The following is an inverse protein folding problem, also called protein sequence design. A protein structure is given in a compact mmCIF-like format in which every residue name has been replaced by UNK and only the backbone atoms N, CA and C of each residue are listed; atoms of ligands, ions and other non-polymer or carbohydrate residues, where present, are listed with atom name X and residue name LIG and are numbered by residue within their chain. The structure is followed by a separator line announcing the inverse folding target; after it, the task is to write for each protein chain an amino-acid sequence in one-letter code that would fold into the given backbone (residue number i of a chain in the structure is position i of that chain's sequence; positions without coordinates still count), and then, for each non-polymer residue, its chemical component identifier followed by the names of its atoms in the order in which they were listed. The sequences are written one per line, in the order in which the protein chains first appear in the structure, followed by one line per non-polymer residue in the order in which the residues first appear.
data_IF_663140727096
#
_entry.id   IF_663140727096
#
_cell.length_a   1.000
_cell.length_b   1.000
_cell.length_c   1.000
_cell.angle_alpha   90.00
_cell.angle_beta   90.00
_cell.angle_gamma   90.00
#
_symmetry.space_group_name_H-M   'P 1'
#
loop_
_entity.id
_entity.type
_entity.pdbx_description
1 polymer ?
#
# COMPACT_ATOMS: atom_id res chain seq x y z
N UNK A 1 16.62 -58.03 -28.83
CA UNK A 1 17.00 -56.46 -28.05
C UNK A 1 16.20 -55.11 -28.86
N UNK A 2 15.12 -55.19 -28.05
CA UNK A 2 13.91 -54.33 -28.47
C UNK A 2 14.09 -52.94 -27.35
N UNK A 3 14.05 -51.93 -27.98
CA UNK A 3 14.95 -50.44 -27.24
C UNK A 3 13.88 -50.71 -25.88
N UNK A 4 14.04 -50.21 -24.92
CA UNK A 4 13.53 -49.58 -23.81
C UNK A 4 12.43 -48.43 -23.62
N UNK A 5 11.10 -48.42 -23.52
CA UNK A 5 10.09 -47.23 -23.73
C UNK A 5 10.69 -45.81 -23.57
N UNK A 6 10.18 -45.30 -24.12
CA UNK A 6 10.43 -43.87 -23.98
C UNK A 6 10.20 -43.24 -22.26
N UNK A 7 11.04 -42.86 -21.72
CA UNK A 7 10.26 -42.33 -20.05
C UNK A 7 8.96 -41.55 -20.21
N UNK A 8 7.89 -41.52 -19.30
CA UNK A 8 6.79 -40.18 -19.84
C UNK A 8 7.34 -38.86 -19.43
N UNK A 9 7.31 -38.37 -20.46
CA UNK A 9 7.33 -36.86 -20.63
C UNK A 9 6.29 -36.18 -19.07
N UNK A 10 7.04 -35.46 -18.35
CA UNK A 10 6.40 -35.02 -17.38
C UNK A 10 4.71 -34.23 -17.98
N UNK A 11 3.86 -34.76 -16.93
CA UNK A 11 2.61 -34.12 -17.30
C UNK A 11 2.72 -32.26 -16.95
N UNK A 12 1.73 -31.67 -18.10
CA UNK A 12 1.91 -30.15 -17.50
C UNK A 12 1.69 -29.98 -16.15
N UNK A 13 2.45 -29.57 -15.56
CA UNK A 13 1.82 -29.32 -14.14
C UNK A 13 0.46 -28.88 -13.89
N UNK A 14 -0.36 -28.91 -13.23
CA UNK A 14 -1.67 -28.38 -12.60
C UNK A 14 -1.44 -27.05 -12.57
N UNK A 15 -2.31 -26.05 -12.97
CA UNK A 15 -1.73 -24.64 -12.43
C UNK A 15 -2.01 -24.67 -10.79
N UNK A 16 -2.48 -25.60 -9.94
CA UNK A 16 -2.49 -25.69 -8.56
C UNK A 16 -0.85 -25.59 -8.22
N UNK A 17 -0.43 -26.64 -8.71
CA UNK A 17 1.09 -27.16 -8.57
C UNK A 17 1.65 -26.03 -8.93
N UNK A 18 2.09 -25.55 -9.79
CA UNK A 18 2.52 -24.39 -10.60
C UNK A 18 2.34 -23.40 -8.95
N UNK A 19 1.28 -23.01 -8.96
CA UNK A 19 1.29 -22.12 -7.75
C UNK A 19 1.95 -22.48 -6.67
N UNK A 20 1.83 -24.06 -5.86
CA UNK A 20 2.15 -23.85 -4.92
C UNK A 20 3.66 -24.13 -4.24
N UNK A 21 4.29 -24.21 -6.05
CA UNK A 21 6.06 -24.11 -6.13
C UNK A 21 6.47 -22.66 -5.93
N UNK A 22 6.00 -21.83 -6.74
CA UNK A 22 6.03 -20.38 -7.21
C UNK A 22 6.01 -19.78 -5.43
N UNK A 23 4.67 -19.90 -4.90
CA UNK A 23 4.78 -19.45 -3.90
C UNK A 23 5.61 -19.75 -2.60
N UNK A 24 5.97 -20.85 -2.26
CA UNK A 24 7.03 -21.27 -1.48
C UNK A 24 8.43 -20.73 -1.67
N UNK A 25 8.46 -20.84 -2.70
CA UNK A 25 9.64 -19.97 -3.62
C UNK A 25 9.95 -18.23 -3.15
N UNK A 26 8.82 -18.03 -3.52
CA UNK A 26 8.15 -16.17 -3.43
C UNK A 26 8.38 -15.85 -2.06
N UNK A 27 7.68 -16.50 -1.49
CA UNK A 27 7.59 -16.22 0.13
C UNK A 27 8.67 -16.69 1.02
N UNK A 28 9.65 -17.60 0.72
CA UNK A 28 11.03 -17.97 1.57
C UNK A 28 12.26 -17.22 1.25
N UNK A 29 11.88 -16.10 -0.08
CA UNK A 29 13.06 -15.28 -0.33
C UNK A 29 13.34 -14.30 0.54
N UNK A 30 14.77 -13.67 1.34
CA UNK A 30 15.17 -12.69 1.70
C UNK A 30 15.73 -12.06 1.25
N UNK A 31 15.90 -10.58 1.65
CA UNK A 31 17.19 -9.90 0.87
C UNK A 31 16.19 -8.52 0.18
N UNK A 32 16.56 -8.29 -0.91
CA UNK A 32 16.56 -6.68 -1.20
C UNK A 32 15.28 -7.28 -2.70
N UNK A 33 14.54 -8.16 -2.93
CA UNK A 33 13.72 -8.87 -3.71
C UNK A 33 13.13 -9.33 -2.71
N UNK A 34 13.02 -9.58 -1.27
CA UNK A 34 11.88 -9.96 -0.31
C UNK A 34 10.64 -9.40 -0.75
N UNK A 35 9.61 -10.05 -0.91
CA UNK A 35 8.08 -9.16 -0.60
C UNK A 35 7.68 -9.17 0.77
N UNK A 36 6.71 -7.33 0.84
CA UNK A 36 6.91 -7.16 2.10
C UNK A 36 5.63 -7.35 2.78
N UNK A 37 5.51 -8.58 2.84
CA UNK A 37 4.70 -9.33 3.61
C UNK A 37 5.42 -9.34 5.24
N UNK A 38 4.71 -9.43 6.02
CA UNK A 38 4.94 -9.77 7.49
C UNK A 38 5.09 -11.36 7.61
N UNK A 39 5.78 -12.00 8.45
CA UNK A 39 6.03 -13.68 8.77
C UNK A 39 4.30 -14.41 9.18
N UNK A 40 3.83 -13.54 10.25
CA UNK A 40 2.44 -14.14 10.88
C UNK A 40 1.71 -14.09 9.48
N UNK A 41 1.53 -13.78 8.21
CA UNK A 41 0.47 -13.77 7.71
C UNK A 41 0.83 -14.20 6.37
N UNK A 42 2.29 -14.41 5.88
CA UNK A 42 2.71 -14.95 4.34
C UNK A 42 2.04 -16.74 4.61
N UNK A 43 1.86 -17.41 5.60
CA UNK A 43 1.44 -18.38 5.49
C UNK A 43 -0.35 -18.41 4.74
N UNK A 44 -0.72 -17.30 5.87
CA UNK A 44 -1.88 -17.60 5.13
C UNK A 44 -2.28 -16.68 3.80
N UNK A 45 -1.27 -15.94 3.41
CA UNK A 45 -1.58 -15.20 1.88
C UNK A 45 -1.21 -16.56 0.93
N UNK A 46 -0.42 -17.21 1.24
CA UNK A 46 -0.20 -18.65 0.41
C UNK A 46 -1.52 -19.43 0.59
N UNK A 47 -2.12 -19.88 1.49
CA UNK A 47 -3.41 -20.66 1.73
C UNK A 47 -4.36 -19.58 0.62
N UNK A 48 -4.76 -18.35 0.58
CA UNK A 48 -5.68 -17.53 0.00
C UNK A 48 -4.97 -17.66 -1.75
N UNK A 49 -4.25 -17.53 -1.94
CA UNK A 49 -3.91 -17.49 -3.42
C UNK A 49 -3.72 -19.54 -3.68
N UNK A 50 -3.20 -20.24 -3.22
CA UNK A 50 -3.45 -21.51 -3.34
C UNK A 50 -4.57 -21.39 -3.84
N UNK A 51 -5.81 -21.46 -2.54
CA UNK A 51 -7.31 -21.89 -2.66
C UNK A 51 -7.65 -21.13 -4.08
N UNK A 52 -7.01 -19.63 -3.97
CA UNK A 52 -8.11 -18.97 -5.27
C UNK A 52 -7.30 -20.06 -6.63
N UNK A 53 -6.33 -20.24 -6.73
CA UNK A 53 -5.91 -21.05 -8.29
C UNK A 53 -6.12 -22.29 -8.63
N UNK A 54 -6.51 -22.99 -7.09
CA UNK A 54 -7.40 -24.15 -6.90
C UNK A 54 -8.83 -23.92 -7.77
N UNK A 55 -9.49 -23.37 -7.11
CA UNK A 55 -10.66 -23.01 -7.47
C UNK A 55 -11.32 -22.21 -8.93
N UNK A 56 -9.85 -21.27 -9.41
CA UNK A 56 -9.96 -20.31 -10.43
C UNK A 56 -8.67 -21.02 -11.22
N UNK A 57 -8.30 -21.76 -11.93
CA UNK A 57 -6.99 -22.21 -12.47
C UNK A 57 -6.32 -20.96 -13.30
N UNK A 58 -7.14 -20.69 -14.11
CA UNK A 58 -7.20 -19.48 -15.13
C UNK A 58 -5.97 -18.12 -14.48
N UNK A 59 -6.15 -17.92 -13.58
CA UNK A 59 -5.76 -16.82 -11.90
C UNK A 59 -4.31 -17.50 -11.28
N UNK A 60 -3.26 -16.71 -11.98
CA UNK A 60 -2.37 -17.77 -11.59
C UNK A 60 -1.22 -16.92 -10.88
N UNK A 61 -0.52 -17.11 -9.75
CA UNK A 61 0.03 -15.68 -8.89
C UNK A 61 1.40 -15.80 -9.86
N UNK A 62 1.42 -14.69 -9.24
CA UNK A 62 2.75 -14.06 -9.60
C UNK A 62 3.63 -13.08 -8.88
N UNK A 63 4.51 -12.56 -8.61
CA UNK A 63 5.65 -11.91 -7.82
C UNK A 63 6.29 -10.11 -8.87
N UNK A 64 5.34 -9.37 -8.97
CA UNK A 64 5.56 -8.28 -9.70
C UNK A 64 5.61 -6.82 -9.26
N UNK A 65 6.42 -5.76 -10.09
CA UNK A 65 6.41 -4.87 -9.59
C UNK A 65 5.47 -3.69 -9.48
N UNK A 66 4.59 -3.23 -8.25
CA UNK A 66 3.70 -2.54 -8.17
C UNK A 66 3.85 -1.00 -7.94
N UNK A 67 3.46 0.05 -8.76
CA UNK A 67 3.67 1.37 -8.35
C UNK A 67 2.65 1.74 -7.74
N UNK A 68 2.45 2.28 -6.57
CA UNK A 68 1.35 3.06 -5.52
C UNK A 68 0.98 4.58 -6.29
N UNK A 69 0.09 4.99 -5.59
CA UNK A 69 -0.31 6.32 -5.82
C UNK A 69 0.71 7.15 -5.72
N UNK A 70 1.11 7.05 -4.59
CA UNK A 70 1.92 8.17 -4.32
C UNK A 70 3.80 7.91 -4.69
N UNK A 71 4.04 7.17 -5.92
CA UNK A 71 5.01 7.44 -6.78
C UNK A 71 6.38 5.88 -6.04
N UNK A 72 5.32 5.15 -4.91
CA UNK A 72 6.43 4.29 -4.96
C UNK A 72 6.37 2.93 -5.38
N UNK A 73 7.61 2.23 -5.45
CA UNK A 73 7.15 0.91 -6.31
C UNK A 73 7.74 0.09 -5.51
N UNK A 74 6.85 -1.22 -5.53
CA UNK A 74 7.03 -2.41 -4.70
C UNK A 74 7.16 -3.56 -4.90
N UNK A 75 8.00 -5.20 -4.65
CA UNK A 75 7.18 -5.93 -5.36
C UNK A 75 6.43 -6.04 -4.41
N UNK A 76 4.96 -7.16 -5.14
CA UNK A 76 4.15 -7.52 -4.49
C UNK A 76 3.47 -8.64 -5.27
N UNK A 77 3.03 -9.86 -4.30
CA UNK A 77 1.79 -10.45 -4.91
C UNK A 77 0.89 -10.37 -5.47
N UNK A 78 0.44 -10.73 -6.63
CA UNK A 78 -0.76 -10.55 -7.48
C UNK A 78 -1.36 -12.17 -8.24
N UNK A 79 -2.45 -12.32 -8.13
CA UNK A 79 -2.97 -12.99 -9.04
C UNK A 79 -3.84 -12.32 -10.38
N UNK A 80 -2.59 -13.25 -11.74
CA UNK A 80 -2.92 -12.41 -13.07
C UNK A 80 -3.44 -13.78 -14.03
N UNK A 81 -4.53 -13.22 -14.39
CA UNK A 81 -5.63 -14.28 -15.52
C UNK A 81 -6.80 -13.83 -15.81
N UNK A 82 -7.56 -14.42 -15.69
CA UNK A 82 -9.17 -14.02 -16.09
C UNK A 82 -10.49 -14.52 -14.92
N UNK A 83 -11.71 -13.73 -14.88
CA UNK A 83 -12.84 -14.15 -14.17
C UNK A 83 -13.43 -14.79 -15.07
N UNK A 84 -13.88 -15.74 -14.88
CA UNK A 84 -15.03 -16.69 -15.67
C UNK A 84 -16.43 -15.91 -15.07
N UNK A 85 -17.63 -15.54 -16.19
CA UNK A 85 -18.57 -14.73 -15.92
C UNK A 85 -19.87 -15.65 -16.85
N UNK A 86 -20.78 -15.44 -16.14
CA UNK A 86 -22.32 -15.92 -16.96
C UNK A 86 -22.75 -14.68 -17.76
N UNK A 87 -23.43 -14.47 -18.71
CA UNK A 87 -23.80 -13.33 -19.10
C UNK A 87 -24.85 -13.40 -20.26
N UNK A 88 -26.22 -13.17 -20.39
CA UNK A 88 -26.97 -13.62 -21.53
C UNK A 88 -27.03 -14.64 -21.63
N UNK A 89 -26.74 -16.24 -21.16
CA UNK A 89 -26.28 -17.22 -21.69
C UNK A 89 -25.47 -17.95 -21.93
N UNK A 90 -24.49 -16.65 -22.31
CA UNK A 90 -22.85 -17.40 -22.08
C UNK A 90 -21.98 -17.14 -21.45
N UNK A 91 -20.87 -17.94 -21.33
CA UNK A 91 -19.68 -17.90 -20.52
C UNK A 91 -18.64 -17.20 -21.01
N UNK A 92 -18.05 -16.29 -20.39
CA UNK A 92 -17.24 -15.14 -20.49
C UNK A 92 -15.81 -14.91 -19.78
N UNK A 93 -14.63 -14.65 -20.09
CA UNK A 93 -13.96 -15.06 -19.51
C UNK A 93 -13.11 -13.34 -19.75
N UNK A 94 -12.98 -12.51 -18.58
CA UNK A 94 -12.51 -11.13 -18.03
C UNK A 94 -10.95 -11.01 -17.96
N UNK A 95 -10.52 -10.73 -18.50
CA UNK A 95 -9.10 -10.45 -18.09
C UNK A 95 -9.02 -9.71 -16.75
N UNK A 96 -8.26 -9.98 -15.35
CA UNK A 96 -8.23 -9.60 -14.37
C UNK A 96 -6.84 -9.45 -13.66
N UNK A 97 -6.79 -8.47 -12.69
CA UNK A 97 -5.02 -8.97 -11.44
C UNK A 97 -5.72 -8.29 -10.67
N UNK A 98 -5.38 -9.15 -9.48
CA UNK A 98 -5.84 -9.15 -8.44
C UNK A 98 -4.35 -8.89 -7.62
N UNK A 99 -3.92 -7.68 -6.85
CA UNK A 99 -2.79 -7.21 -6.35
C UNK A 99 -3.40 -7.50 -4.75
N UNK A 100 -2.35 -8.11 -4.48
CA UNK A 100 -2.08 -8.52 -2.46
C UNK A 100 -1.43 -6.89 -2.02
N UNK A 101 -2.21 -5.95 -1.60
CA UNK A 101 -1.24 -5.03 -0.88
C UNK A 101 -0.56 -5.17 0.68
N UNK A 102 0.62 -4.62 1.11
CA UNK A 102 1.26 -4.47 2.13
C UNK A 102 0.34 -5.01 3.55
N UNK A 103 -0.04 -4.34 3.57
CA UNK A 103 -1.62 -4.75 4.50
C UNK A 103 -2.38 -6.00 4.23
N UNK A 104 -2.53 -6.59 3.88
CA UNK A 104 -3.03 -7.75 3.24
C UNK A 104 -2.95 -8.87 4.35
N UNK A 105 -3.94 -9.70 4.43
CA UNK A 105 -5.41 -9.92 4.87
C UNK A 105 -5.86 -8.88 5.27
N UNK A 106 -5.50 -7.89 6.26
CA UNK A 106 -6.41 -6.82 6.96
C UNK A 106 -6.73 -5.97 6.55
N UNK A 107 -6.26 -5.65 5.06
CA UNK A 107 -6.75 -4.60 3.58
C UNK A 107 -7.75 -5.77 2.53
N UNK A 108 -8.34 -5.03 2.22
CA UNK A 108 -8.79 -6.08 1.04
C UNK A 108 -7.78 -5.97 -0.41
N UNK A 109 -7.72 -7.02 -1.03
CA UNK A 109 -6.77 -6.85 -2.57
C UNK A 109 -7.46 -5.79 -3.32
N UNK A 110 -6.82 -5.03 -4.50
CA UNK A 110 -7.16 -4.25 -5.27
C UNK A 110 -6.95 -5.19 -6.82
N UNK A 111 -8.35 -5.04 -7.30
CA UNK A 111 -9.00 -5.72 -8.31
C UNK A 111 -8.92 -4.76 -9.85
N UNK A 112 -8.14 -4.87 -10.75
CA UNK A 112 -8.20 -4.43 -11.76
C UNK A 112 -8.27 -5.02 -13.22
N UNK A 113 -9.62 -4.78 -13.97
CA UNK A 113 -9.72 -5.41 -15.03
C UNK A 113 -8.39 -4.95 -16.58
N UNK A 114 -7.98 -5.62 -16.82
CA UNK A 114 -7.18 -5.72 -18.09
C UNK A 114 -7.81 -5.80 -19.17
N UNK A 115 -8.16 -5.06 -20.06
CA UNK A 115 -8.80 -4.71 -21.40
C UNK A 115 -7.55 -5.71 -22.61
N UNK A 116 -8.34 -6.68 -22.83
CA UNK A 116 -6.96 -7.04 -24.28
C UNK A 116 -7.72 -5.96 -25.46
N UNK A 117 -6.95 -5.81 -26.55
CA UNK A 117 -6.54 -4.54 -28.01
C UNK A 117 -8.00 -4.39 -27.80
N UNK A 118 -8.55 -5.38 -28.25
CA UNK A 118 -10.50 -5.32 -28.67
C UNK A 118 -11.55 -5.02 -27.73
N UNK A 119 -10.71 -4.97 -26.16
CA UNK A 119 -12.23 -4.51 -25.16
C UNK A 119 -11.71 -3.06 -24.51
N UNK A 120 -13.20 -3.35 -23.84
CA UNK A 120 -13.09 -1.41 -23.99
C UNK A 120 -14.11 -1.39 -22.33
N UNK A 121 -13.54 -0.77 -21.83
CA UNK A 121 -14.37 -0.52 -20.40
C UNK A 121 -15.51 0.18 -20.50
N UNK A 122 -16.59 -0.55 -19.73
CA UNK A 122 -18.11 -0.06 -20.02
C UNK A 122 -17.73 1.83 -19.63
N UNK A 123 -18.00 2.23 -19.75
CA UNK A 123 -17.88 4.05 -19.48
C UNK A 123 -19.68 3.68 -18.42
N UNK A 124 -19.19 4.58 -17.15
CA UNK A 124 -20.10 4.66 -15.93
C UNK A 124 -20.45 3.39 -15.86
N UNK A 125 -19.68 2.35 -15.41
CA UNK A 125 -19.84 1.33 -15.06
C UNK A 125 -20.31 1.28 -13.54
N UNK A 126 -20.91 1.19 -12.45
CA UNK A 126 -21.76 1.28 -11.42
C UNK A 126 -20.47 0.39 -10.43
N UNK A 127 -19.61 -0.40 -11.03
CA UNK A 127 -18.67 -0.98 -9.79
C UNK A 127 -16.98 -1.05 -9.86
N UNK A 128 -17.00 -0.04 -11.48
CA UNK A 128 -15.57 -0.33 -11.88
C UNK A 128 -15.39 1.33 -12.79
N UNK A 129 -14.06 1.87 -12.19
CA UNK A 129 -13.55 2.89 -12.98
C UNK A 129 -13.23 3.07 -14.51
N UNK A 130 -12.62 4.35 -14.60
CA UNK A 130 -12.10 4.44 -15.85
C UNK A 130 -11.03 3.94 -16.32
N UNK A 131 -9.79 3.53 -14.63
CA UNK A 131 -8.73 2.53 -14.92
C UNK A 131 -9.11 1.40 -15.02
N UNK A 132 -9.99 0.71 -14.94
CA UNK A 132 -10.39 -0.68 -14.67
C UNK A 132 -10.36 -1.19 -13.40
N UNK A 133 -10.14 -0.11 -12.22
CA UNK A 133 -10.18 -0.39 -10.99
C UNK A 133 -11.29 -0.89 -10.81
N UNK A 134 -11.78 -2.12 -9.65
CA UNK A 134 -12.87 -2.34 -9.34
C UNK A 134 -12.88 -1.85 -7.71
N UNK A 135 -13.35 -0.27 -7.66
CA UNK A 135 -13.28 -0.01 -6.21
C UNK A 135 -14.38 -0.35 -5.66
N UNK A 136 -15.78 -0.50 -5.74
CA UNK A 136 -17.51 -0.45 -5.43
C UNK A 136 -18.15 -1.74 -5.30
N UNK A 137 -17.14 -2.37 -5.34
CA UNK A 137 -17.84 -3.95 -5.59
C UNK A 137 -18.60 -4.25 -3.71
N UNK A 138 -19.26 -4.94 -3.26
CA UNK A 138 -19.71 -4.94 -2.21
C UNK A 138 -18.89 -5.93 -1.13
N UNK A 139 -17.93 -6.87 -1.64
CA UNK A 139 -18.07 -7.39 -0.79
C UNK A 139 -16.20 -6.94 -0.90
N UNK A 140 -15.58 -6.48 -1.41
CA UNK A 140 -14.17 -5.35 -1.08
C UNK A 140 -14.75 -4.21 -0.10
N UNK A 141 -15.79 -3.51 0.04
CA UNK A 141 -16.05 -2.73 0.93
C UNK A 141 -16.57 -3.35 2.04
N UNK A 142 -16.95 -4.39 2.11
CA UNK A 142 -17.29 -4.95 3.65
C UNK A 142 -16.61 -6.17 3.50
N UNK A 143 -15.28 -6.08 3.56
CA UNK A 143 -13.57 -7.06 3.28
C UNK A 143 -13.53 -6.80 4.96
N UNK A 144 -13.58 -8.02 5.70
CA UNK A 144 -13.73 -8.25 6.75
C UNK A 144 -12.74 -9.75 7.38
N UNK A 145 -11.08 -9.07 7.86
CA UNK A 145 -10.34 -10.08 8.22
C UNK A 145 -10.71 -10.46 9.52
N UNK A 146 -10.66 -12.08 9.64
CA UNK A 146 -9.88 -13.06 9.03
C UNK A 146 -11.40 -13.89 8.41
N UNK A 147 -13.01 -13.57 8.48
CA UNK A 147 -13.76 -14.22 7.43
C UNK A 147 -13.46 -13.76 5.87
N UNK A 148 -12.82 -12.74 5.50
CA UNK A 148 -13.13 -12.76 3.68
C UNK A 148 -11.63 -13.40 3.36
N UNK A 149 -11.75 -13.77 2.22
CA UNK A 149 -11.01 -14.87 1.23
C UNK A 149 -10.94 -14.09 -0.05
N UNK A 150 -10.08 -14.56 -0.91
CA UNK A 150 -10.19 -14.11 -2.47
C UNK A 150 -11.09 -15.23 -3.34
N UNK A 151 -11.10 -16.44 -3.04
CA UNK A 151 -12.27 -17.31 -3.52
C UNK A 151 -13.72 -16.41 -3.81
N UNK A 152 -14.02 -16.21 -2.50
CA UNK A 152 -15.51 -15.97 -2.66
C UNK A 152 -15.67 -13.96 -3.34
N UNK A 153 -14.68 -13.26 -2.96
CA UNK A 153 -14.62 -12.50 -3.79
C UNK A 153 -14.24 -12.55 -5.26
N UNK A 154 -13.70 -13.00 -5.76
CA UNK A 154 -13.50 -13.80 -7.47
C UNK A 154 -15.11 -14.07 -7.65
N UNK A 155 -15.73 -15.30 -6.62
CA UNK A 155 -17.10 -15.81 -7.08
C UNK A 155 -18.44 -14.34 -6.98
N UNK A 156 -18.26 -13.58 -5.90
CA UNK A 156 -18.69 -12.24 -5.72
C UNK A 156 -18.81 -11.22 -7.18
N UNK A 157 -17.40 -11.37 -7.72
CA UNK A 157 -17.26 -10.53 -8.58
C UNK A 157 -17.79 -11.33 -10.20
N UNK A 158 -17.24 -12.53 -10.24
CA UNK A 158 -18.08 -13.89 -11.17
C UNK A 158 -20.00 -13.23 -11.48
N UNK A 159 -20.33 -13.33 -10.14
CA UNK A 159 -22.11 -13.19 -10.02
C UNK A 159 -22.05 -11.84 -10.61
N UNK A 160 -21.54 -10.90 -10.18
CA UNK A 160 -21.99 -9.10 -10.16
C UNK A 160 -21.59 -8.93 -11.69
N UNK A 161 -20.80 -9.11 -12.42
CA UNK A 161 -20.00 -9.21 -13.65
C UNK A 161 -20.88 -10.10 -14.82
N UNK A 162 -21.50 -11.26 -13.89
CA UNK A 162 -22.71 -11.43 -14.98
C UNK A 162 -24.08 -10.47 -15.30
N UNK A 163 -24.10 -10.01 -14.13
CA UNK A 163 -25.55 -9.38 -14.32
C UNK A 163 -25.39 -8.08 -14.99
N UNK A 164 -24.42 -7.29 -15.01
CA UNK A 164 -23.89 -6.36 -15.80
C UNK A 164 -22.35 -6.06 -16.22
N UNK A 165 -21.56 -6.58 -17.77
CA UNK A 165 -20.52 -6.91 -17.93
C UNK A 165 -19.77 -5.30 -18.14
N UNK A 166 -18.43 -5.48 -17.51
CA UNK A 166 -17.92 -4.32 -17.48
C UNK A 166 -16.91 -4.31 -18.87
N UNK A 167 -16.75 -5.23 -19.23
CA UNK A 167 -15.88 -5.22 -20.52
C UNK A 167 -16.72 -5.54 -21.61
N UNK A 168 -15.93 -4.75 -23.00
CA UNK A 168 -17.37 -5.06 -24.11
C UNK A 168 -15.98 -5.06 -25.70
N UNK A 169 -15.92 -6.43 -25.86
CA UNK A 169 -15.36 -6.40 -27.47
C UNK A 169 -15.70 -5.45 -28.38
N UNK A 170 -15.27 -4.34 -29.10
CA UNK A 170 -14.92 -3.87 -30.38
C UNK A 170 -15.31 -4.54 -31.34
N UNK A 171 -16.44 -4.49 -32.17
CA UNK A 171 -16.74 -5.13 -33.11
C UNK A 171 -16.31 -4.33 -33.89
N UNK A 172 -15.34 -5.01 -35.08
CA UNK A 172 -14.82 -4.43 -36.68
C UNK A 172 -15.95 -3.50 -36.92
N UNK A 173 -15.70 -2.00 -37.33
CA UNK A 173 -16.52 -1.47 -37.83
C UNK A 173 -16.60 -2.56 -39.26
N UNK A 174 -17.72 -2.46 -40.18
CA UNK A 174 -17.94 -2.50 -41.24
C UNK A 174 -17.05 -1.92 -42.20
N UNK A 175 -16.70 -2.79 -43.42
CA UNK A 175 -15.71 -1.14 -43.78
C UNK A 175 -16.92 -0.09 -44.28
N UNK A 176 -16.38 1.08 -44.73
CA UNK A 176 -17.20 2.46 -44.66
C UNK A 176 -17.60 2.30 -46.84
N UNK A 177 -19.12 2.46 -46.71
CA UNK A 177 -19.73 2.20 -47.81
C UNK A 177 -19.25 3.08 -48.86
N UNK A 178 -18.91 2.83 -49.66
CA UNK A 178 -18.37 4.40 -50.82
C UNK A 178 -19.43 4.82 -50.79
N UNK A 179 -19.38 6.20 -50.36
CA UNK A 179 -20.33 7.31 -50.46
C UNK A 179 -20.19 7.90 -52.07
N UNK A 180 -21.40 7.80 -53.15
CA UNK A 180 -21.80 8.00 -54.48
C UNK A 180 -21.39 10.18 -53.99
N UNK A 181 -21.00 10.13 -55.06
CA UNK A 181 -20.49 11.60 -55.04
C UNK A 181 -21.91 12.48 -55.52
N UNK A 182 -22.24 13.36 -54.62
CA UNK A 182 -23.17 14.64 -55.50
C UNK A 182 -22.10 15.80 -55.94
N UNK A 183 -22.55 16.43 -56.54
CA UNK A 183 -21.75 17.58 -57.39
C UNK A 183 -21.33 19.10 -56.27
N UNK A 184 -20.34 19.40 -56.08
CA UNK A 184 -20.18 20.75 -55.77
C UNK A 184 -19.76 21.62 -56.83
N UNK A 185 -21.03 22.30 -56.63
CA UNK A 185 -20.60 24.11 -57.68
C UNK A 185 -19.40 24.68 -56.92
N UNK A 186 -18.60 24.96 -57.13
CA UNK A 186 -17.51 26.34 -56.99
C UNK A 186 -17.69 27.47 -58.33
N UNK A 187 -17.58 28.73 -58.07
CA UNK A 187 -16.97 29.78 -58.97
C UNK A 187 -15.75 30.24 -58.68
N UNK A 188 -14.65 30.52 -59.07
CA UNK A 188 -13.30 31.21 -58.80
C UNK A 188 -13.19 32.15 -59.42
N UNK A 189 -12.08 33.05 -59.41
CA UNK A 189 -11.41 33.83 -60.32
C UNK A 189 -12.25 35.48 -60.53
N UNK A 190 -11.60 36.65 -60.45
CA UNK A 190 -10.26 36.58 -60.67
C UNK A 190 -10.09 38.13 -60.88
N UNK A 191 -8.49 38.35 -59.82
CA UNK A 191 -7.85 39.84 -60.12
C UNK A 191 -7.65 40.65 -61.45
N UNK A 192 -7.97 42.53 -61.24
CA UNK A 192 -6.76 43.39 -62.05
C UNK A 192 -6.37 44.41 -61.37
N UNK A 193 -5.32 44.31 -61.38
CA UNK A 193 -4.60 45.90 -61.11
C UNK A 193 -4.73 46.75 -62.31
N UNK A 194 -3.96 48.05 -61.78
CA UNK A 194 -3.79 49.17 -62.91
C UNK A 194 -4.16 50.76 -62.08
N UNK A 195 -2.78 51.14 -62.36
CA UNK A 195 -2.03 52.64 -62.46
C UNK A 195 -1.63 52.92 -63.91
N UNK A 196 -2.06 54.46 -64.97
CA UNK A 196 -0.60 54.87 -64.23
C UNK A 196 -0.69 56.68 -63.90
N UNK A 197 0.37 57.14 -63.98
CA UNK A 197 0.53 58.67 -63.40
C UNK A 197 0.00 59.30 -64.78
N UNK A 198 0.47 60.70 -64.93
CA UNK A 198 0.73 61.98 -64.13
C UNK A 198 0.29 63.46 -64.52
N UNK A 199 0.49 64.34 -63.77
CA UNK A 199 0.74 65.95 -63.63
C UNK A 199 -0.06 67.21 -64.54
N UNK A 200 -0.45 68.08 -63.66
CA UNK A 200 -0.40 69.40 -64.30
C UNK A 200 -1.55 70.47 -63.05
N UNK A 201 -0.81 71.16 -62.37
CA UNK A 201 -1.61 72.89 -61.58
C UNK A 201 -1.32 73.64 -62.51
N UNK A 202 -1.87 74.74 -62.04
CA UNK A 202 -2.23 75.71 -61.03
C UNK A 202 -3.77 76.50 -61.36
N UNK A 203 -4.34 77.04 -60.15
CA UNK A 203 -4.63 78.72 -60.38
C UNK A 203 -5.50 79.02 -59.15
N UNK A 204 -4.89 79.69 -58.34
CA UNK A 204 -5.53 80.65 -56.75
C UNK A 204 -6.06 82.05 -57.90
N UNK A 205 -6.49 82.77 -57.22
CA UNK A 205 -7.21 83.04 -56.04
C UNK A 205 -8.67 83.69 -56.38
N UNK A 206 -9.20 83.64 -55.07
CA UNK A 206 -10.14 84.63 -54.65
C UNK A 206 -10.35 84.75 -53.21
N UNK A 207 -10.44 85.85 -51.94
CA UNK A 207 -11.06 86.01 -51.05
C UNK A 207 -12.12 85.99 -51.10
N UNK A 208 -13.11 85.15 -50.48
CA UNK A 208 -14.73 85.41 -49.48
C UNK A 208 -14.67 84.59 -47.98
N UNK A 209 -14.71 86.03 -47.12
CA UNK A 209 -15.27 85.75 -46.12
C UNK A 209 -16.89 85.11 -46.08
N UNK A 210 -17.06 83.62 -45.32
CA UNK A 210 -18.02 83.55 -44.58
C UNK A 210 -18.06 82.31 -43.70
N UNK A 211 -18.59 82.59 -42.60
CA UNK A 211 -19.65 81.47 -41.86
C UNK A 211 -18.79 79.79 -41.44
N UNK A 212 -19.87 79.19 -39.94
CA UNK A 212 -18.75 78.49 -39.37
C UNK A 212 -19.16 77.38 -40.45
N UNK A 213 -18.39 76.41 -40.37
CA UNK A 213 -18.45 75.23 -40.71
C UNK A 213 -19.58 74.86 -40.29
N UNK A 214 -20.51 73.95 -41.02
CA UNK A 214 -21.76 73.03 -41.04
C UNK A 214 -20.69 72.31 -40.92
N UNK A 215 -20.86 71.14 -40.04
CA UNK A 215 -20.39 69.68 -39.96
C UNK A 215 -20.89 69.13 -40.84
N UNK A 216 -20.44 68.28 -41.11
CA UNK A 216 -21.02 67.21 -42.48
C UNK A 216 -21.77 66.19 -41.18
N UNK A 217 -23.46 66.30 -41.27
CA UNK A 217 -24.00 65.48 -40.51
C UNK A 217 -23.04 63.83 -40.09
N UNK A 218 -22.73 63.60 -41.25
CA UNK A 218 -22.24 61.69 -41.33
C UNK A 218 -20.25 61.86 -40.95
N UNK A 219 -19.79 63.05 -40.50
CA UNK A 219 -18.23 63.11 -39.68
C UNK A 219 -18.96 63.39 -38.33
N UNK A 220 -19.69 63.45 -37.99
CA UNK A 220 -20.04 64.39 -36.47
C UNK A 220 -20.95 62.44 -36.17
N UNK A 221 -21.36 61.60 -36.71
CA UNK A 221 -21.58 60.96 -36.35
C UNK A 221 -20.81 59.35 -36.13
N UNK A 222 -19.59 59.35 -37.08
CA UNK A 222 -18.48 58.38 -37.17
C UNK A 222 -17.94 59.04 -36.05
N UNK A 223 -17.61 60.56 -35.35
CA UNK A 223 -16.70 61.25 -34.45
C UNK A 223 -17.98 60.61 -33.00
N UNK A 224 -19.00 60.54 -33.04
CA UNK A 224 -19.68 60.04 -32.04
C UNK A 224 -19.29 58.67 -31.54
N UNK A 225 -19.69 58.02 -32.99
CA UNK A 225 -19.81 56.47 -32.86
C UNK A 225 -18.04 55.63 -32.54
N UNK A 226 -16.63 56.69 -33.37
CA UNK A 226 -15.72 56.47 -32.93
C UNK A 226 -15.45 56.54 -30.64
N UNK A 227 -16.30 57.97 -30.74
CA UNK A 227 -16.14 58.00 -28.90
C UNK A 227 -16.88 57.15 -28.13
N UNK A 228 -17.89 56.92 -28.84
CA UNK A 228 -18.55 55.67 -27.57
C UNK A 228 -17.62 54.08 -27.87
N UNK A 229 -17.56 53.73 -28.96
CA UNK A 229 -16.54 52.54 -29.03
C UNK A 229 -15.35 52.75 -28.06
N UNK A 230 -14.72 53.72 -27.93
CA UNK A 230 -13.57 54.09 -27.03
C UNK A 230 -13.91 54.10 -25.43
N UNK A 231 -14.82 54.71 -24.98
CA UNK A 231 -15.51 54.67 -23.95
C UNK A 231 -15.83 53.45 -23.14
N UNK A 232 -16.61 52.32 -24.74
CA UNK A 232 -16.77 51.25 -24.04
C UNK A 232 -15.68 50.75 -23.80
N UNK A 233 -14.91 50.92 -24.67
CA UNK A 233 -13.78 49.84 -24.39
C UNK A 233 -12.75 50.16 -23.08
N UNK A 234 -12.80 51.11 -23.23
CA UNK A 234 -12.02 51.71 -21.49
C UNK A 234 -13.00 51.31 -20.38
N UNK A 235 -14.24 51.04 -20.42
CA UNK A 235 -15.37 51.02 -19.06
C UNK A 235 -14.77 49.47 -19.23
N UNK A 236 -14.82 48.48 -20.18
CA UNK A 236 -14.26 46.92 -20.39
C UNK A 236 -13.28 46.63 -19.64
N UNK A 237 -12.17 47.41 -20.16
CA UNK A 237 -10.67 47.62 -19.59
C UNK A 237 -10.93 47.68 -18.06
N UNK A 238 -11.36 48.58 -17.68
CA UNK A 238 -11.52 48.95 -16.35
C UNK A 238 -12.28 48.00 -15.56
N UNK A 239 -12.65 47.49 -16.22
CA UNK A 239 -14.02 46.40 -15.66
C UNK A 239 -13.35 45.04 -14.89
N UNK A 240 -12.69 44.54 -16.79
CA UNK A 240 -11.26 43.12 -16.37
C UNK A 240 -10.56 43.71 -15.84
N UNK A 241 -9.35 44.54 -15.75
CA UNK A 241 -8.19 44.70 -15.02
C UNK A 241 -8.49 44.11 -13.37
N UNK A 242 -9.08 44.80 -12.52
CA UNK A 242 -8.75 44.10 -11.53
C UNK A 242 -9.77 42.49 -11.35
N UNK A 243 -10.42 42.24 -12.23
CA UNK A 243 -10.39 40.90 -12.32
C UNK A 243 -9.15 40.29 -12.45
N UNK A 244 -8.66 40.36 -13.06
CA UNK A 244 -7.16 39.43 -13.69
C UNK A 244 -6.87 39.92 -12.48
N UNK A 245 -6.34 41.04 -11.93
CA UNK A 245 -5.18 41.42 -10.63
C UNK A 245 -5.65 40.42 -9.77
N UNK A 246 -7.15 39.98 -9.20
CA UNK A 246 -7.58 39.39 -8.34
C UNK A 246 -6.95 38.14 -8.84
N UNK A 247 -7.38 37.32 -10.14
CA UNK A 247 -6.67 36.22 -10.61
C UNK A 247 -4.92 36.23 -10.04
N UNK A 248 -4.56 36.86 -10.80
CA UNK A 248 -3.12 37.01 -10.13
C UNK A 248 -2.71 36.69 -8.93
N UNK A 249 -3.49 37.47 -8.47
CA UNK A 249 -3.15 37.06 -6.66
C UNK A 249 -3.89 36.13 -6.02
N UNK A 250 -4.43 35.15 -6.84
CA UNK A 250 -5.18 33.62 -5.83
C UNK A 250 -3.80 32.90 -6.76
N UNK A 251 -3.68 33.34 -7.66
CA UNK A 251 -1.97 31.95 -8.49
C UNK A 251 -0.70 32.67 -7.49
N UNK A 252 -0.68 33.76 -7.06
CA UNK A 252 0.58 34.07 -6.29
C UNK A 252 0.91 33.41 -5.03
N UNK A 253 -0.98 33.73 -4.53
CA UNK A 253 -1.42 33.22 -3.20
C UNK A 253 -1.25 31.39 -3.47
N UNK A 254 -1.63 30.88 -4.43
CA UNK A 254 -1.46 29.30 -4.76
C UNK A 254 -0.07 28.67 -4.87
N UNK A 255 0.83 30.02 -5.37
CA UNK A 255 2.20 29.26 -5.97
C UNK A 255 2.79 29.27 -4.55
N UNK A 256 2.57 29.79 -3.62
CA UNK A 256 3.40 30.55 -1.99
C UNK A 256 2.96 28.97 -1.71
N UNK A 257 1.63 28.53 -1.52
CA UNK A 257 1.09 27.14 -0.39
C UNK A 257 2.01 26.13 -1.15
N UNK A 258 1.82 25.50 -2.48
CA UNK A 258 2.60 24.71 -3.17
C UNK A 258 4.32 24.63 -2.68
N UNK A 259 4.88 25.84 -2.60
CA UNK A 259 6.12 26.00 -2.53
C UNK A 259 6.47 25.52 -0.96
N UNK A 260 5.44 26.01 -0.20
CA UNK A 260 5.34 25.60 1.39
C UNK A 260 5.26 23.87 1.38
N UNK A 261 4.19 23.46 0.80
CA UNK A 261 3.92 21.91 0.82
C UNK A 261 5.57 21.44 0.22
N UNK A 262 5.58 21.96 -1.17
CA UNK A 262 7.27 21.38 -1.07
C UNK A 262 8.23 21.20 -0.30
N UNK A 263 8.44 22.35 0.33
CA UNK A 263 9.55 22.11 1.45
C UNK A 263 9.04 20.74 2.52
N UNK A 264 7.95 21.20 2.72
CA UNK A 264 7.93 20.12 3.92
C UNK A 264 8.04 18.90 3.68
N UNK A 265 7.42 18.16 2.15
CA UNK A 265 7.77 17.27 1.62
C UNK A 265 9.02 16.86 1.57
N UNK A 266 9.93 17.70 1.26
CA UNK A 266 11.51 17.52 1.11
C UNK A 266 11.84 17.24 1.93
N UNK A 267 11.33 18.03 3.19
CA UNK A 267 12.15 17.80 4.76
C UNK A 267 11.88 16.51 5.07
N UNK A 268 10.54 15.51 5.05
CA UNK A 268 10.09 14.99 5.79
C UNK A 268 11.14 13.82 4.53
N UNK A 269 10.98 13.73 3.49
CA UNK A 269 11.93 12.70 2.33
C UNK A 269 13.56 12.82 3.37
N UNK A 270 13.98 13.82 3.30
CA UNK A 270 15.27 13.83 4.21
C UNK A 270 15.40 13.16 5.79
N UNK A 271 14.65 13.39 6.18
CA UNK A 271 14.48 12.79 7.76
C UNK A 271 14.25 11.03 7.60
N UNK A 272 13.47 11.13 6.70
CA UNK A 272 13.10 9.72 6.18
C UNK A 272 14.18 8.96 5.49
N UNK A 273 14.98 9.15 5.01
CA UNK A 273 16.38 8.96 4.37
C UNK A 273 17.40 8.84 5.67
N UNK A 274 17.62 9.95 6.27
CA UNK A 274 18.05 9.29 7.89
C UNK A 274 17.95 8.62 8.82
N UNK A 275 16.37 8.31 8.81
CA UNK A 275 15.72 6.69 9.72
C UNK A 275 16.11 5.98 8.93
N UNK A 276 16.35 5.88 7.48
CA UNK A 276 16.41 4.63 7.01
C UNK A 276 18.31 3.81 6.98
N UNK A 277 19.03 5.32 7.03
CA UNK A 277 20.52 4.74 7.61
C UNK A 277 20.50 4.30 8.36
N UNK A 278 19.90 4.76 9.80
CA UNK A 278 20.15 4.63 10.77
C UNK A 278 19.81 3.32 11.77
N UNK A 279 18.51 3.24 10.63
CA UNK A 279 17.79 1.59 10.78
C UNK A 279 18.72 0.79 10.14
N UNK A 280 19.26 0.73 9.11
CA UNK A 280 20.39 -0.10 8.29
C UNK A 280 21.64 -0.16 9.25
N UNK A 281 22.19 0.83 9.83
CA UNK A 281 22.94 0.61 10.68
C UNK A 281 22.91 -0.35 12.15
N UNK A 282 21.59 -0.08 13.01
CA UNK A 282 20.98 -1.39 14.10
C UNK A 282 21.11 -2.25 13.32
N UNK A 283 20.48 -2.73 12.20
CA UNK A 283 20.51 -3.75 11.59
C UNK A 283 21.39 -4.77 11.20
N UNK A 284 22.89 -4.07 10.76
CA UNK A 284 23.99 -4.02 11.02
C UNK A 284 24.61 -5.06 12.10
N UNK A 285 24.40 -4.15 12.53
CA UNK A 285 25.19 -4.24 14.17
C UNK A 285 24.32 -5.60 15.08
N UNK A 286 22.99 -6.00 14.89
CA UNK A 286 22.33 -7.01 15.30
C UNK A 286 22.37 -8.29 14.20
N UNK A 287 22.68 -8.40 13.55
CA UNK A 287 23.47 -9.07 12.01
C UNK A 287 24.64 -9.85 12.93
N UNK A 288 25.71 -8.67 12.86
CA UNK A 288 26.95 -9.28 13.54
C UNK A 288 27.01 -9.77 14.73
N UNK A 289 25.86 -8.79 15.45
CA UNK A 289 26.06 -10.15 16.92
C UNK A 289 25.75 -11.16 17.09
N UNK A 290 24.44 -11.05 16.21
CA UNK A 290 23.98 -12.35 15.87
C UNK A 290 24.76 -13.58 15.25
N UNK A 291 25.40 -13.54 14.32
CA UNK A 291 26.59 -14.12 13.85
C UNK A 291 27.89 -14.42 14.97
N UNK A 292 28.23 -13.37 15.41
CA UNK A 292 28.91 -13.62 16.91
C UNK A 292 28.20 -14.93 17.79
N UNK A 293 26.91 -14.50 18.42
CA UNK A 293 26.82 -15.56 18.90
C UNK A 293 26.87 -16.96 18.54
N UNK A 294 26.27 -16.32 17.34
CA UNK A 294 26.12 -18.29 16.71
C UNK A 294 27.39 -18.99 16.52
N UNK A 295 28.71 -18.28 16.08
CA UNK A 295 29.90 -18.67 15.96
C UNK A 295 29.94 -19.17 17.44
N UNK A 296 29.76 -18.67 18.73
CA UNK A 296 30.20 -18.58 19.92
C UNK A 296 29.33 -20.12 20.35
N UNK A 297 28.23 -20.15 19.64
CA UNK A 297 27.21 -21.76 20.28
C UNK A 297 27.48 -22.71 19.84
N UNK A 298 28.17 -22.48 17.94
CA UNK A 298 28.77 -23.53 17.07
C UNK A 298 29.91 -24.55 18.16
N UNK A 299 30.88 -23.68 18.26
CA UNK A 299 31.98 -23.60 19.28
C UNK A 299 32.08 -24.73 20.47
N UNK A 300 30.67 -24.24 21.04
CA UNK A 300 30.70 -24.16 22.58
C UNK A 300 29.73 -25.70 22.81
N UNK A 301 28.42 -25.73 21.84
CA UNK A 301 27.71 -27.11 21.53
C UNK A 301 28.59 -28.27 20.60
N UNK A 302 29.54 -28.27 19.74
CA UNK A 302 30.64 -29.31 19.75
C UNK A 302 31.12 -29.89 20.54
N UNK A 303 30.12 -30.77 21.21
CA UNK A 303 30.35 -32.04 22.27
C UNK A 303 29.22 -32.34 23.19
N UNK A 304 28.26 -31.43 23.09
CA UNK A 304 27.29 -31.38 24.55
C UNK A 304 26.05 -32.50 23.66
N UNK A 305 26.55 -33.73 23.20
CA UNK A 305 25.33 -34.31 22.40
C UNK A 305 24.86 -35.05 23.40
N UNK A 306 24.30 -34.59 24.60
CA UNK A 306 23.55 -35.28 25.71
C UNK A 306 22.36 -34.54 26.02
N UNK A 307 21.45 -35.21 26.29
CA UNK A 307 20.41 -34.48 27.44
C UNK A 307 21.22 -33.37 28.33
N UNK A 308 21.52 -32.56 28.08
CA UNK A 308 21.57 -31.42 29.16
C UNK A 308 20.29 -30.99 29.62
N UNK A 309 20.18 -31.64 30.85
CA UNK A 309 18.61 -30.80 31.42
C UNK A 309 18.58 -29.79 31.04
N UNK A 310 17.64 -28.69 31.06
CA UNK A 310 17.66 -27.84 30.73
C UNK A 310 17.77 -26.63 31.92
N UNK A 311 17.45 -27.35 33.11
CA UNK A 311 17.91 -27.07 34.43
C UNK A 311 19.50 -26.85 34.80
N UNK A 312 20.50 -27.22 34.39
CA UNK A 312 21.62 -27.60 34.07
C UNK A 312 22.81 -26.51 33.32
N UNK A 313 21.91 -26.12 32.10
CA UNK A 313 22.38 -24.64 31.15
C UNK A 313 22.10 -23.17 32.13
N UNK A 314 21.43 -23.17 33.75
CA UNK A 314 21.28 -21.52 33.97
C UNK A 314 22.14 -22.08 35.28
N UNK A 315 23.20 -21.92 35.24
CA UNK A 315 24.21 -21.52 36.96
C UNK A 315 23.97 -20.59 37.39
N UNK A 316 23.65 -20.70 38.64
CA UNK A 316 23.62 -18.94 39.49
C UNK A 316 24.47 -18.74 40.04
N UNK A 317 24.85 -17.45 39.62
CA UNK A 317 26.17 -17.10 40.34
C UNK A 317 26.83 -17.58 41.68
N UNK A 318 26.05 -17.40 42.32
CA UNK A 318 26.47 -17.92 43.62
C UNK A 318 25.03 -19.12 45.12
N UNK A 319 25.14 -19.52 45.93
CA UNK A 319 24.56 -20.44 46.41
C UNK A 319 23.34 -19.62 46.91
N UNK A 320 23.13 -18.32 47.32
CA UNK A 320 22.02 -17.35 47.86
C UNK A 320 21.41 -17.05 46.38
N UNK A 321 21.74 -17.00 45.62
CA UNK A 321 21.53 -17.13 43.70
C UNK A 321 20.64 -17.86 43.62
N UNK A 322 21.22 -19.23 44.21
CA UNK A 322 20.03 -20.50 43.93
C UNK A 322 19.19 -20.46 44.51
N UNK A 323 19.40 -20.05 45.99
CA UNK A 323 18.19 -20.33 47.61
C UNK A 323 16.98 -19.20 46.59
N UNK A 324 17.46 -18.51 46.29
CA UNK A 324 16.59 -16.77 45.22
C UNK A 324 15.60 -17.80 44.54
N UNK A 325 16.40 -18.41 43.71
CA UNK A 325 15.62 -18.92 42.34
C UNK A 325 15.00 -19.76 42.51
N UNK A 326 14.94 -21.08 43.79
CA UNK A 326 14.39 -22.40 43.90
C UNK A 326 12.97 -21.79 44.59
N UNK A 327 13.34 -20.63 45.53
CA UNK A 327 12.34 -20.08 46.38
C UNK A 327 11.07 -19.27 45.45
N UNK A 328 11.44 -18.43 44.40
CA UNK A 328 10.29 -18.15 43.65
C UNK A 328 10.02 -18.99 43.25
N UNK A 329 10.61 -19.57 42.27
CA UNK A 329 9.98 -21.10 41.32
C UNK A 329 8.81 -21.95 42.32
N UNK A 330 9.43 -21.89 43.43
CA UNK A 330 8.20 -22.19 44.35
C UNK A 330 7.33 -21.87 44.43
N UNK A 331 7.28 -20.42 44.99
CA UNK A 331 6.27 -19.84 45.09
C UNK A 331 5.24 -19.50 44.20
N UNK A 332 6.04 -19.40 42.91
CA UNK A 332 4.87 -19.05 41.48
C UNK A 332 4.41 -20.91 41.35
N UNK A 333 4.74 -21.98 41.40
CA UNK A 333 4.17 -23.02 41.43
C UNK A 333 3.35 -23.39 42.47
N UNK A 334 3.03 -23.23 43.80
CA UNK A 334 2.44 -23.02 44.74
C UNK A 334 1.12 -22.11 44.42
N UNK A 335 1.04 -20.80 43.89
CA UNK A 335 0.13 -20.35 43.05
C UNK A 335 -0.47 -20.64 42.03
N UNK A 336 0.11 -21.31 41.44
CA UNK A 336 -1.11 -21.87 39.89
C UNK A 336 -1.83 -23.40 40.26
N UNK A 337 -0.91 -23.58 42.06
CA UNK A 337 -1.49 -25.28 42.22
C UNK A 337 -2.79 -25.03 43.18
N UNK A 338 -2.75 -23.75 43.73
CA UNK A 338 -3.92 -22.90 44.24
C UNK A 338 -4.77 -22.74 43.26
N UNK A 339 -4.49 -22.33 42.47
CA UNK A 339 -5.80 -21.54 41.53
C UNK A 339 -6.07 -22.74 40.67
N UNK A 340 -5.62 -24.09 40.08
CA UNK A 340 -5.99 -25.16 40.30
C UNK A 340 -6.68 -25.64 40.62
N UNK A 341 -6.31 -25.86 42.19
CA UNK A 341 -7.76 -26.40 43.25
C UNK A 341 -8.91 -25.43 43.49
N UNK A 342 -8.92 -24.10 43.00
CA UNK A 342 -9.91 -23.03 42.86
C UNK A 342 -10.47 -23.27 41.91
N UNK A 343 -10.86 -23.89 40.64
CA UNK A 343 -10.79 -24.22 39.26
C UNK A 343 -11.76 -25.41 39.60
N UNK A 344 -10.85 -26.72 40.32
CA UNK A 344 -11.75 -27.96 40.42
C UNK A 344 -12.81 -28.11 41.43
N UNK A 345 -12.25 -27.17 42.25
CA UNK A 345 -14.02 -27.06 43.52
C UNK A 345 -15.52 -26.32 42.61
N UNK A 346 -15.08 -25.38 41.74
CA UNK A 346 -16.44 -25.06 40.96
C UNK A 346 -16.47 -25.87 39.95
N UNK A 347 -15.75 -26.74 39.19
CA UNK A 347 -16.44 -28.10 39.03
C UNK A 347 -17.03 -28.98 40.03
N UNK A 348 -16.73 -29.44 40.87
CA UNK A 348 -17.01 -29.69 41.93
C UNK A 348 -16.29 -31.23 42.06
N UNK A 349 -14.84 -31.38 41.45
CA UNK A 349 -13.96 -32.26 41.25
C UNK A 349 -13.39 -32.34 42.67
N UNK A 350 -13.74 -31.82 43.57
CA UNK A 350 -12.90 -31.57 44.74
C UNK A 350 -13.89 -31.22 45.89
N UNK A 351 -14.06 -32.17 47.31
CA UNK A 351 -15.03 -31.91 48.14
C UNK A 351 -14.35 -30.42 49.10
N UNK A 352 -15.28 -29.67 49.50
CA UNK A 352 -14.97 -28.65 50.06
C UNK A 352 -14.14 -28.84 51.79
N UNK A 353 -14.11 -29.70 52.26
CA UNK A 353 -13.36 -29.73 52.73
C UNK A 353 -12.16 -30.10 52.39
N UNK A 354 -11.61 -30.75 51.75
CA UNK A 354 -10.61 -31.48 50.65
C UNK A 354 -10.17 -29.68 50.55
N UNK A 355 -10.33 -29.11 49.28
CA UNK A 355 -10.01 -27.73 49.53
C UNK A 355 -9.18 -26.59 50.45
N UNK A 356 -10.44 -26.52 51.53
CA UNK A 356 -9.50 -26.04 52.28
C UNK A 356 -8.39 -26.51 53.17
N UNK A 357 -8.46 -27.54 53.38
CA UNK A 357 -7.16 -28.41 53.98
C UNK A 357 -5.90 -28.16 52.89
N UNK A 358 -6.07 -28.13 51.22
CA UNK A 358 -5.06 -28.61 50.52
C UNK A 358 -4.69 -26.80 50.25
N UNK A 359 -5.55 -26.33 50.47
CA UNK A 359 -5.16 -24.29 50.28
C UNK A 359 -4.63 -23.99 51.53
N UNK A 360 -5.37 -24.10 52.92
CA UNK A 360 -4.44 -24.19 54.08
C UNK A 360 -2.55 -24.69 53.93
N UNK A 361 -2.26 -25.82 53.60
CA UNK A 361 -1.02 -26.69 53.30
C UNK A 361 0.01 -25.81 52.59
N UNK A 362 -0.65 -25.56 51.13
CA UNK A 362 0.10 -24.43 50.37
C UNK A 362 0.56 -22.99 50.60
N UNK A 363 -0.74 -22.63 51.63
CA UNK A 363 -0.11 -21.00 51.92
C UNK A 363 0.69 -21.22 52.86
N UNK A 364 0.38 -22.26 53.51
CA UNK A 364 1.43 -22.61 54.75
C UNK A 364 3.15 -22.49 54.33
N UNK A 365 3.25 -23.78 53.38
CA UNK A 365 4.26 -23.72 52.69
C UNK A 365 4.89 -22.34 51.77
N UNK A 366 3.76 -21.60 50.78
CA UNK A 366 4.20 -20.59 50.07
C UNK A 366 4.88 -19.56 51.60
N UNK A 367 3.93 -19.31 52.98
CA UNK A 367 4.46 -18.26 53.34
C UNK A 367 5.93 -18.84 53.80
N UNK A 368 6.38 -19.71 53.79
CA UNK A 368 7.93 -20.34 54.21
C UNK A 368 8.97 -19.57 53.25
N UNK A 369 8.37 -19.95 52.13
CA UNK A 369 9.24 -19.74 50.36
C UNK A 369 9.47 -18.38 50.64
N UNK A 370 8.27 -17.85 50.77
CA UNK A 370 8.31 -15.94 50.72
C UNK A 370 9.56 -15.23 51.70
N UNK A 371 9.02 -16.19 53.15
CA UNK A 371 9.57 -15.38 53.80
C UNK A 371 11.72 -16.02 53.59
N UNK A 372 11.37 -17.10 53.26
CA UNK A 372 13.02 -17.43 52.69
C UNK A 372 13.66 -16.57 51.66
N UNK A 373 13.36 -16.27 50.99
CA UNK A 373 13.42 -15.15 50.04
C UNK A 373 13.88 -13.93 50.14
N UNK A 374 12.97 -13.47 51.23
CA UNK A 374 13.11 -12.46 52.15
C UNK A 374 14.78 -12.09 52.62
N UNK A 375 14.52 -13.47 53.53
CA UNK A 375 16.01 -13.33 54.16
C UNK A 375 17.37 -13.52 53.45
N UNK A 376 17.08 -14.20 52.24
CA UNK A 376 18.11 -14.66 51.03
C UNK A 376 18.25 -13.09 50.37
N UNK A 377 17.51 -12.37 50.24
CA UNK A 377 17.34 -11.22 49.69
C UNK A 377 18.26 -9.81 50.43
N UNK A 378 18.17 -10.17 51.72
CA UNK A 378 18.72 -9.66 53.00
C UNK A 378 20.27 -9.62 52.91
N UNK A 379 20.40 -11.30 52.93
CA UNK A 379 22.05 -11.75 53.11
C UNK A 379 23.08 -11.65 51.81
N UNK A 380 22.04 -11.26 50.54
CA UNK A 380 22.43 -10.90 49.30
C UNK A 380 23.23 -9.17 49.57
N UNK A 381 22.02 -8.33 49.72
CA UNK A 381 22.38 -7.35 50.54
C UNK A 381 23.95 -7.06 51.10
N UNK A 382 24.10 -7.77 52.08
CA UNK A 382 24.68 -7.34 53.30
C UNK A 382 26.04 -8.10 52.50
N UNK A 383 26.06 -9.52 51.72
CA UNK A 383 27.66 -9.12 50.80
C UNK A 383 27.55 -8.39 50.05
N UNK A 384 26.60 -8.30 49.50
CA UNK A 384 27.18 -7.06 48.13
C UNK A 384 27.66 -5.80 49.00
N UNK A 385 27.08 -5.51 50.32
CA UNK A 385 28.09 -4.01 51.07
C UNK A 385 28.83 -4.73 51.43
N UNK A 386 29.54 -6.18 51.60
CA UNK A 386 30.67 -6.27 52.10
C UNK A 386 31.77 -6.80 51.16
N UNK A 387 31.56 -6.99 50.35
CA UNK A 387 31.97 -7.01 48.90
C UNK A 387 32.55 -5.47 48.79
N UNK A 388 31.84 -4.66 48.52
CA UNK A 388 31.98 -3.35 48.44
C UNK A 388 33.04 -2.87 49.07
N UNK A 389 32.69 -3.08 50.39
CA UNK A 389 33.54 -2.24 52.02
C UNK A 389 35.46 -3.06 51.92
N UNK A 390 35.23 -3.97 51.05
CA UNK A 390 36.43 -5.07 50.97
C UNK A 390 37.43 -4.49 49.51
N UNK A 391 36.67 -3.96 48.92
CA UNK A 391 36.93 -3.30 47.18
C UNK A 391 37.69 -2.13 47.58
N UNK A 392 37.19 -0.97 48.52
CA UNK A 392 37.47 -0.18 49.31
C UNK A 392 39.18 -0.02 49.28
N UNK A 393 40.07 1.21 48.66
CA UNK A 393 41.01 0.91 48.77
C UNK A 393 41.98 1.41 50.16
N UNK A 394 42.94 0.24 49.94
CA UNK A 394 43.71 0.84 51.63
C UNK A 394 44.63 2.22 51.35
N UNK A 395 43.87 3.21 50.32
CA UNK A 395 44.31 4.56 50.63
C UNK A 395 43.66 5.54 51.30
N UNK A 396 43.92 5.09 52.90
CA UNK A 396 43.78 6.22 54.09
C UNK A 396 44.42 5.44 54.92
N UNK A 397 46.21 5.64 54.85
CA UNK A 397 47.21 6.40 55.98
C UNK A 397 48.18 7.00 55.88
#
# INVERSE_FOLDING_TARGET
MAPPPPSPSPSPASGAQYAHQFLNTALSQRGPSALPYAEDVKWLIRNHLVALADAFPSLHPKAALFTHNDGRAAHLLQADGTIPIHHAGASYNLPAVLWLPEPYPRSPPLVFLSPTRDMVIKPHHPLVDRSGLVANAPYLRSWVFPSSNLVDLVRSLSHLFGLDPPLFTRSPNPPPIPATPLPRVHPSSSSSSSSPSPYRFPASPQLAARLPPTEDPAEVYKRNAIAKLVDMAYADAATLRPAREAEVDTLFAMQATLRSRGEVVSDGVRKMGEEKEALERRLQDVMMATDLMEAWVMENTKGAAGDTEADEAIETADVLSKQMLECTAADLALEDTIYALDKAIQEGSVPFDGYLRSVRALAREQFFQRVLSTKVNKAQQQAQVARMAARAPQYAS
#
